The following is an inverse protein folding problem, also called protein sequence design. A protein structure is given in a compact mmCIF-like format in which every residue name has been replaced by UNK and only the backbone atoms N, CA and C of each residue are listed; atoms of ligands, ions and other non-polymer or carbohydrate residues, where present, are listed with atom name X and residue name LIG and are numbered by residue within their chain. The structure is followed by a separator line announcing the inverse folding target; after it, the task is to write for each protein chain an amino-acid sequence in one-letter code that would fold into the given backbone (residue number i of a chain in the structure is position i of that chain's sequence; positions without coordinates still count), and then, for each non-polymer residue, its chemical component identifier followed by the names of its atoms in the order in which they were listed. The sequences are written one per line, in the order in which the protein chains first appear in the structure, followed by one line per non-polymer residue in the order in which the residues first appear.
data_IF_108102324504
#
_entry.id   IF_108102324504
#
_cell.length_a   1.000
_cell.length_b   1.000
_cell.length_c   1.000
_cell.angle_alpha   90.00
_cell.angle_beta   90.00
_cell.angle_gamma   90.00
#
_symmetry.space_group_name_H-M   'P 1'
#
loop_
_entity.id
_entity.type
_entity.pdbx_description
1 polymer ?
#
# COMPACT_ATOMS: atom_id res chain seq x y z
N UNK A 1 -22.29 16.22 -19.86
CA UNK A 1 -20.97 14.66 -19.10
C UNK A 1 -20.42 15.34 -19.49
N UNK A 2 -19.25 15.66 -18.64
CA UNK A 2 -18.19 16.50 -19.06
C UNK A 2 -17.32 15.34 -20.02
N UNK A 3 -16.64 16.09 -20.85
CA UNK A 3 -15.67 15.03 -21.79
C UNK A 3 -14.77 13.86 -21.31
N UNK A 4 -14.98 12.92 -21.59
CA UNK A 4 -13.99 11.85 -20.80
C UNK A 4 -13.25 11.82 -21.15
N UNK A 5 -12.11 12.79 -20.28
CA UNK A 5 -10.61 12.60 -20.13
C UNK A 5 -10.61 11.52 -19.36
N UNK A 6 -10.03 10.27 -19.57
CA UNK A 6 -8.81 9.43 -19.28
C UNK A 6 -8.18 9.59 -17.95
N UNK A 7 -8.60 10.09 -16.67
CA UNK A 7 -7.65 10.18 -15.74
C UNK A 7 -6.48 9.14 -15.81
N UNK A 8 -5.29 10.00 -15.43
CA UNK A 8 -4.48 8.49 -15.33
C UNK A 8 -4.21 8.20 -14.15
N UNK A 9 -3.80 6.85 -13.76
CA UNK A 9 -3.02 6.74 -12.62
C UNK A 9 -1.43 7.97 -12.34
N UNK A 10 -1.48 8.64 -11.09
CA UNK A 10 -0.36 9.18 -10.65
C UNK A 10 -0.21 8.31 -9.12
N UNK A 11 1.36 8.48 -9.16
CA UNK A 11 2.11 8.01 -7.54
C UNK A 11 2.70 9.85 -7.42
N UNK A 12 2.44 10.28 -6.22
CA UNK A 12 2.77 11.26 -5.85
C UNK A 12 4.11 10.65 -4.57
N UNK A 13 5.10 11.09 -4.84
CA UNK A 13 6.22 10.53 -3.15
C UNK A 13 6.28 11.51 -2.36
N UNK A 14 6.34 11.02 -1.33
CA UNK A 14 6.03 12.07 0.31
C UNK A 14 7.65 11.97 0.97
N UNK A 15 8.33 12.40 1.77
CA UNK A 15 9.12 12.19 2.78
C UNK A 15 8.04 12.18 4.10
N UNK A 16 7.20 12.71 4.51
CA UNK A 16 6.78 11.89 5.61
C UNK A 16 5.46 10.83 5.18
N UNK A 17 4.71 10.57 6.43
CA UNK A 17 3.65 9.61 6.60
C UNK A 17 2.16 10.19 6.16
N UNK A 18 2.23 11.20 6.99
CA UNK A 18 1.09 12.44 6.42
C UNK A 18 0.73 12.59 4.90
N UNK A 19 1.86 12.59 3.78
CA UNK A 19 1.51 12.71 2.74
C UNK A 19 1.70 14.73 2.43
N UNK A 20 2.23 15.47 3.40
CA UNK A 20 2.02 16.90 3.25
C UNK A 20 3.33 17.44 2.39
N UNK A 21 4.55 16.47 2.41
CA UNK A 21 6.00 17.17 2.16
C UNK A 21 6.12 16.57 1.11
N UNK A 22 5.18 16.73 -0.35
CA UNK A 22 5.96 15.99 -1.51
C UNK A 22 7.21 15.98 -2.03
N UNK A 23 7.82 15.12 -2.50
CA UNK A 23 9.27 14.92 -3.11
C UNK A 23 9.24 14.69 -4.52
N UNK A 24 9.87 15.88 -5.34
CA UNK A 24 9.62 15.52 -7.08
C UNK A 24 8.13 15.69 -7.95
N UNK A 25 8.51 15.27 -8.84
CA UNK A 25 7.05 15.40 -9.67
C UNK A 25 6.28 13.94 -9.71
N UNK A 26 5.07 14.13 -9.93
CA UNK A 26 4.62 12.82 -9.18
C UNK A 26 4.23 12.10 -10.92
N UNK A 27 4.73 10.32 -10.71
CA UNK A 27 5.09 9.82 -11.68
C UNK A 27 3.25 9.57 -12.18
N UNK A 28 3.28 9.50 -13.82
CA UNK A 28 2.02 9.12 -13.90
C UNK A 28 2.59 8.25 -15.28
N UNK A 29 1.51 7.16 -15.43
CA UNK A 29 1.23 5.99 -15.51
C UNK A 29 1.37 6.36 -17.49
N UNK A 30 2.11 5.22 -18.40
CA UNK A 30 2.09 5.23 -19.75
C UNK A 30 0.25 5.02 -19.43
N UNK A 31 0.15 3.98 -19.50
CA UNK A 31 -1.21 3.46 -19.75
C UNK A 31 -1.62 2.55 -18.49
N UNK A 32 -2.84 3.35 -18.03
CA UNK A 32 -3.70 2.58 -16.56
C UNK A 32 -3.49 1.21 -16.24
N UNK A 33 -3.71 0.41 -15.49
CA UNK A 33 -3.64 -0.49 -14.75
C UNK A 33 -5.21 -1.23 -15.61
N UNK A 34 -5.27 -2.58 -15.99
CA UNK A 34 -6.58 -2.78 -16.06
C UNK A 34 -7.15 -3.10 -14.93
N UNK A 35 -7.00 -3.87 -13.92
CA UNK A 35 -7.27 -3.89 -12.68
C UNK A 35 -6.38 -3.60 -11.20
N UNK A 36 -6.69 -3.77 -10.32
CA UNK A 36 -5.94 -3.77 -9.13
C UNK A 36 -6.83 -4.35 -8.04
N UNK A 37 -5.93 -5.41 -6.93
CA UNK A 37 -6.57 -6.23 -6.10
C UNK A 37 -6.14 -5.39 -4.55
N UNK A 38 -7.10 -5.81 -4.15
CA UNK A 38 -6.64 -4.80 -2.41
C UNK A 38 -7.15 -6.08 -1.90
N UNK A 39 -6.33 -6.72 -0.57
CA UNK A 39 -5.88 -7.47 -0.01
C UNK A 39 -6.12 -7.52 0.90
N UNK A 40 -7.27 -7.73 1.84
CA UNK A 40 -8.12 -7.60 3.33
C UNK A 40 -7.26 -8.84 4.23
N UNK A 41 -6.83 -8.27 5.36
CA UNK A 41 -6.79 -9.65 6.28
C UNK A 41 -7.34 -9.65 7.69
N UNK A 42 -7.76 -10.31 7.87
CA UNK A 42 -7.91 -10.89 9.64
C UNK A 42 -7.14 -11.78 10.14
N UNK A 43 -6.20 -11.61 11.25
CA UNK A 43 -5.76 -12.64 12.09
C UNK A 43 -6.31 -13.15 12.71
N UNK A 44 -6.22 -14.66 13.71
CA UNK A 44 -7.38 -15.23 14.73
C UNK A 44 -6.27 -15.96 15.39
N UNK A 45 -5.72 -15.85 16.29
CA UNK A 45 -5.41 -17.20 17.06
C UNK A 45 -5.92 -18.34 17.62
N UNK A 46 -5.56 -19.35 16.86
CA UNK A 46 -6.08 -20.63 17.60
C UNK A 46 -5.13 -21.12 19.36
N UNK A 47 -6.40 -20.88 20.19
CA UNK A 47 -5.79 -20.59 21.25
C UNK A 47 -5.88 -22.67 21.41
N UNK A 48 -4.92 -22.93 21.65
CA UNK A 48 -4.87 -24.46 22.26
C UNK A 48 -5.28 -24.68 23.82
N UNK A 49 -6.50 -24.87 23.46
CA UNK A 49 -7.16 -25.41 25.04
C UNK A 49 -6.55 -26.67 25.26
N UNK A 50 -6.34 -27.26 26.34
CA UNK A 50 -5.25 -28.21 27.33
C UNK A 50 -6.94 -28.81 27.77
N UNK A 51 -7.04 -30.29 26.79
CA UNK A 51 -8.02 -31.13 27.05
C UNK A 51 -9.40 -30.93 26.54
N UNK A 52 -9.77 -29.65 25.54
CA UNK A 52 -11.36 -29.72 24.85
C UNK A 52 -10.93 -29.76 23.73
N UNK A 53 -11.77 -30.55 22.69
CA UNK A 53 -12.29 -31.18 21.27
C UNK A 53 -12.32 -30.07 20.42
N UNK A 54 -11.46 -28.95 20.81
CA UNK A 54 -11.95 -27.80 19.61
C UNK A 54 -11.87 -26.37 20.42
N UNK A 55 -10.74 -25.53 19.76
CA UNK A 55 -10.25 -24.27 20.44
C UNK A 55 -11.38 -23.27 19.65
N UNK A 56 -11.65 -22.34 20.35
CA UNK A 56 -12.23 -21.05 19.41
C UNK A 56 -11.39 -19.99 18.56
N UNK A 57 -11.73 -19.48 17.62
CA UNK A 57 -10.41 -18.76 17.12
C UNK A 57 -10.33 -16.95 17.90
N UNK A 58 -9.36 -17.06 18.27
CA UNK A 58 -9.67 -15.57 18.66
C UNK A 58 -8.98 -14.04 17.80
N UNK A 59 -9.68 -13.24 17.84
CA UNK A 59 -9.25 -11.86 17.40
C UNK A 59 -8.01 -11.71 17.39
N UNK A 60 -7.36 -11.67 16.93
CA UNK A 60 -5.72 -11.01 17.32
C UNK A 60 -5.19 -9.64 16.75
N UNK A 61 -5.73 -9.31 15.38
CA UNK A 61 -5.66 -8.09 14.83
C UNK A 61 -5.68 -8.20 13.17
N UNK A 62 -6.47 -6.86 12.51
CA UNK A 62 -6.13 -6.03 11.12
C UNK A 62 -5.12 -5.82 10.88
N UNK A 63 -4.53 -6.74 10.09
CA UNK A 63 -3.12 -6.02 9.48
C UNK A 63 -3.41 -4.50 8.29
N UNK A 64 -2.91 -4.02 8.25
CA UNK A 64 -2.81 -2.80 7.31
C UNK A 64 -3.60 -3.56 5.57
N UNK A 65 -4.07 -3.08 5.17
CA UNK A 65 -4.41 -3.60 3.47
C UNK A 65 -3.71 -3.36 2.45
N UNK A 66 -3.14 -4.40 1.70
CA UNK A 66 -2.60 -4.72 0.73
C UNK A 66 -3.35 -3.96 -0.22
N UNK A 67 -2.52 -3.17 -1.46
CA UNK A 67 -3.25 -3.02 -2.27
C UNK A 67 -2.22 -3.17 -3.74
N UNK A 68 -2.00 -4.34 -5.05
CA UNK A 68 -1.51 -4.25 -5.67
C UNK A 68 -1.90 -4.15 -7.62
N UNK A 69 -1.33 -3.77 -8.41
CA UNK A 69 -1.61 -3.57 -9.85
C UNK A 69 -0.47 -3.92 -10.81
N UNK A 70 -0.75 -3.86 -11.84
CA UNK A 70 0.01 -3.78 -12.89
C UNK A 70 0.62 -2.63 -13.54
N UNK A 71 1.50 -2.26 -14.02
CA UNK A 71 1.62 -1.00 -15.10
C UNK A 71 3.31 -1.29 -15.77
N UNK A 72 2.65 -1.63 -17.16
CA UNK A 72 3.18 -1.32 -18.35
C UNK A 72 3.76 -0.15 -18.42
N UNK A 73 5.18 -0.85 -19.01
CA UNK A 73 6.45 -0.14 -19.89
C UNK A 73 6.47 -0.80 -21.08
N UNK A 74 6.08 0.45 -22.11
CA UNK A 74 6.14 -0.07 -23.41
C UNK A 74 6.80 1.37 -24.37
N UNK A 75 8.08 0.82 -24.97
CA UNK A 75 8.61 1.48 -25.97
C UNK A 75 8.51 1.41 -27.53
N UNK A 76 7.44 0.37 -27.76
CA UNK A 76 7.30 -0.12 -29.28
C UNK A 76 7.09 1.23 -29.89
N UNK A 77 6.49 2.18 -29.85
CA UNK A 77 5.96 2.99 -30.16
C UNK A 77 4.30 2.64 -30.69
N UNK A 78 4.04 1.54 -30.00
CA UNK A 78 2.48 1.45 -30.59
C UNK A 78 1.85 2.17 -29.53
N UNK A 79 1.87 2.51 -28.49
CA UNK A 79 0.96 3.24 -27.29
C UNK A 79 1.50 4.49 -27.35
N UNK A 80 2.46 5.09 -27.73
CA UNK A 80 3.08 6.63 -27.34
C UNK A 80 3.01 7.66 -28.74
N UNK A 81 3.46 6.29 -30.13
CA UNK A 81 3.74 7.04 -30.81
C UNK A 81 5.38 7.15 -31.20
N UNK A 82 5.85 6.74 -30.26
CA UNK A 82 7.57 7.18 -29.63
C UNK A 82 8.45 5.71 -29.44
N UNK A 83 8.72 5.30 -30.56
CA UNK A 83 9.21 4.00 -30.60
C UNK A 83 10.94 4.33 -30.06
N UNK A 84 11.13 3.72 -28.99
CA UNK A 84 12.73 4.05 -27.89
C UNK A 84 13.43 2.55 -28.35
N UNK A 85 14.84 2.85 -28.15
CA UNK A 85 15.67 1.45 -28.20
C UNK A 85 15.42 0.21 -26.97
N UNK A 86 15.20 0.79 -25.72
CA UNK A 86 14.86 -0.11 -24.76
C UNK A 86 14.07 0.88 -23.52
N UNK A 87 13.94 0.17 -22.85
CA UNK A 87 13.35 0.85 -21.54
C UNK A 87 14.23 0.63 -20.34
N UNK A 88 15.54 0.52 -20.19
CA UNK A 88 15.93 0.08 -18.96
C UNK A 88 16.24 0.87 -18.54
N UNK A 89 16.93 2.57 -18.56
CA UNK A 89 16.45 4.14 -18.08
C UNK A 89 15.14 4.09 -17.32
N UNK A 90 13.99 4.08 -17.95
CA UNK A 90 12.57 4.60 -17.59
C UNK A 90 12.52 2.91 -16.30
N UNK A 91 12.83 1.73 -16.70
CA UNK A 91 12.75 0.75 -15.20
C UNK A 91 13.52 1.45 -14.23
N UNK A 92 14.50 1.52 -14.98
CA UNK A 92 15.91 2.21 -13.34
C UNK A 92 15.26 3.27 -12.53
N UNK A 93 14.97 4.76 -13.30
CA UNK A 93 14.50 5.87 -12.61
C UNK A 93 13.17 4.98 -12.51
N UNK A 94 11.85 4.55 -12.40
CA UNK A 94 11.03 3.79 -11.56
C UNK A 94 11.27 3.24 -10.38
N UNK A 95 12.38 2.63 -10.45
CA UNK A 95 13.35 2.17 -9.32
C UNK A 95 13.46 2.73 -8.15
N UNK A 96 13.97 3.68 -8.81
CA UNK A 96 14.50 4.81 -7.80
C UNK A 96 13.56 5.41 -7.16
N UNK A 97 12.55 6.00 -7.99
CA UNK A 97 11.55 6.74 -7.64
C UNK A 97 10.44 5.81 -6.12
N UNK A 98 10.39 4.70 -6.73
CA UNK A 98 9.81 3.98 -5.65
C UNK A 98 10.65 3.41 -4.45
N UNK A 99 11.67 2.64 -4.73
CA UNK A 99 12.53 2.29 -3.79
C UNK A 99 13.53 2.84 -3.45
N UNK A 100 14.13 4.23 -4.20
CA UNK A 100 15.31 4.74 -3.76
C UNK A 100 15.03 5.69 -2.16
N UNK A 101 15.76 5.51 -1.45
CA UNK A 101 16.22 6.07 -0.04
C UNK A 101 16.27 7.74 -0.25
N UNK A 102 15.44 8.81 0.00
CA UNK A 102 15.68 9.87 0.58
C UNK A 102 17.05 10.15 1.11
N UNK A 103 17.74 10.73 0.96
CA UNK A 103 19.57 10.50 0.98
C UNK A 103 19.52 11.54 2.32
N UNK A 104 18.70 12.25 3.30
CA UNK A 104 19.05 12.98 4.84
C UNK A 104 18.19 12.17 5.67
N UNK A 105 17.18 11.49 5.39
CA UNK A 105 16.38 10.29 6.18
C UNK A 105 16.73 8.88 6.56
N UNK A 106 17.76 8.25 5.21
CA UNK A 106 17.45 6.99 5.25
C UNK A 106 16.29 6.25 5.56
N UNK A 107 15.25 6.56 5.06
CA UNK A 107 13.91 6.04 5.06
C UNK A 107 13.25 5.75 3.81
N UNK A 108 12.49 4.64 3.41
CA UNK A 108 11.92 4.31 2.07
C UNK A 108 10.96 5.97 1.99
N UNK A 109 10.52 6.46 1.12
CA UNK A 109 9.43 7.08 0.72
C UNK A 109 8.21 6.65 1.06
N UNK A 110 7.07 7.81 1.04
CA UNK A 110 5.68 7.53 1.42
C UNK A 110 4.93 7.72 0.02
N UNK A 111 4.00 7.00 -0.03
CA UNK A 111 3.21 7.75 -1.57
C UNK A 111 1.46 7.58 -1.18
N UNK A 112 1.25 8.63 -2.22
CA UNK A 112 -0.44 8.63 -2.37
C UNK A 112 -0.63 8.35 -3.94
N UNK A 113 -0.78 7.43 -4.17
CA UNK A 113 -2.13 7.10 -4.92
C UNK A 113 -3.49 7.16 -5.71
N UNK A 114 -3.28 8.08 -6.69
CA UNK A 114 -4.44 8.62 -7.07
C UNK A 114 -4.84 8.16 -8.18
N UNK A 115 -6.37 8.02 -8.95
CA UNK A 115 -6.74 7.69 -9.62
C UNK A 115 -8.51 7.67 -9.78
N UNK A 116 -8.70 9.04 -10.54
CA UNK A 116 -10.70 8.79 -10.84
C UNK A 116 -10.08 9.71 -9.18
N UNK A 117 -11.45 9.11 -8.36
CA UNK A 117 -11.75 8.98 -6.58
C UNK A 117 -11.42 8.45 -6.28
N UNK A 118 -10.83 7.02 -6.51
CA UNK A 118 -9.78 6.35 -5.72
C UNK A 118 -8.29 6.94 -5.30
N UNK A 119 -8.09 6.84 -3.67
CA UNK A 119 -7.35 7.48 -3.17
C UNK A 119 -6.65 6.35 -1.93
N UNK A 120 -5.36 6.29 -2.51
CA UNK A 120 -4.78 5.56 -1.10
C UNK A 120 -3.38 6.00 -0.62
N UNK A 121 -2.85 6.33 0.71
CA UNK A 121 -1.23 6.74 0.98
C UNK A 121 -0.79 5.05 1.46
N UNK A 122 0.31 4.82 1.01
CA UNK A 122 0.84 3.73 1.93
C UNK A 122 2.70 3.84 1.51
N UNK A 123 3.18 2.29 1.62
CA UNK A 123 4.57 2.07 1.24
C UNK A 123 4.39 1.43 0.48
N UNK A 124 5.76 1.50 -0.88
CA UNK A 124 5.95 0.49 -1.61
C UNK A 124 6.31 -0.56 -0.79
N UNK A 125 5.61 -2.10 -0.30
CA UNK A 125 6.15 -3.12 -0.28
C UNK A 125 7.03 -4.14 -1.22
N UNK A 126 6.37 -3.96 -2.60
CA UNK A 126 7.08 -4.87 -3.52
C UNK A 126 6.87 -4.19 -4.91
N UNK A 127 8.00 -4.50 -5.94
CA UNK A 127 8.49 -3.87 -7.24
C UNK A 127 8.63 -5.27 -7.61
N UNK A 128 8.07 -5.98 -8.37
CA UNK A 128 8.79 -7.09 -9.25
C UNK A 128 8.31 -6.38 -11.04
N UNK A 129 9.41 -7.20 -11.65
CA UNK A 129 9.70 -6.45 -12.30
C UNK A 129 9.68 -7.41 -13.88
N UNK A 130 8.70 -8.03 -14.76
CA UNK A 130 8.94 -8.93 -15.78
C UNK A 130 9.21 -8.29 -17.24
N UNK A 131 10.17 -8.60 -17.44
CA UNK A 131 10.77 -7.92 -19.10
C UNK A 131 10.40 -9.28 -19.97
N UNK A 132 9.55 -8.68 -21.34
CA UNK A 132 8.45 -9.48 -22.00
C UNK A 132 8.89 -9.23 -23.12
N UNK A 133 9.36 -8.58 -23.92
CA UNK A 133 9.57 -7.98 -25.38
C UNK A 133 10.97 -7.55 -25.10
N UNK A 134 11.44 -7.95 -26.49
CA UNK A 134 13.42 -7.65 -26.10
C UNK A 134 13.45 -7.22 -28.05
N UNK A 135 14.44 -6.56 -28.22
CA UNK A 135 14.46 -6.07 -29.45
C UNK A 135 15.79 -7.20 -30.27
N UNK A 136 16.40 -7.21 -31.34
CA UNK A 136 17.12 -8.13 -31.69
C UNK A 136 18.61 -7.93 -31.14
N UNK A 137 18.53 -7.09 -30.85
CA UNK A 137 20.35 -6.56 -29.69
C UNK A 137 19.54 -7.01 -28.08
N UNK A 138 19.02 -8.10 -27.78
CA UNK A 138 18.79 -8.56 -26.62
C UNK A 138 18.16 -7.26 -25.19
N UNK A 139 17.69 -5.87 -25.95
CA UNK A 139 17.35 -5.07 -25.18
C UNK A 139 16.23 -5.37 -24.85
N UNK A 140 15.59 -4.86 -23.78
CA UNK A 140 14.09 -4.88 -23.34
C UNK A 140 13.28 -3.81 -23.94
N UNK A 141 12.50 -4.11 -24.32
CA UNK A 141 11.30 -2.70 -24.95
C UNK A 141 10.35 -2.69 -24.60
N UNK A 142 9.72 -3.88 -23.40
CA UNK A 142 8.72 -3.98 -23.10
C UNK A 142 8.54 -4.63 -21.29
N UNK A 143 8.18 -4.30 -20.40
CA UNK A 143 7.87 -4.65 -19.04
C UNK A 143 6.50 -4.38 -18.57
N UNK A 144 6.56 -5.69 -17.56
CA UNK A 144 5.24 -5.09 -16.84
C UNK A 144 5.61 -5.16 -15.58
N UNK A 145 5.79 -3.78 -14.30
CA UNK A 145 5.67 -3.88 -13.30
C UNK A 145 4.74 -4.18 -12.74
N UNK A 146 4.43 -5.06 -11.53
CA UNK A 146 3.69 -5.26 -10.25
C UNK A 146 4.29 -4.73 -9.16
N UNK A 147 3.63 -3.94 -8.75
CA UNK A 147 3.60 -2.78 -7.51
C UNK A 147 2.93 -3.04 -6.57
N UNK A 148 3.37 -3.46 -5.33
CA UNK A 148 2.49 -3.91 -4.09
C UNK A 148 2.85 -2.92 -2.95
N UNK A 149 1.52 -2.39 -2.43
CA UNK A 149 1.62 -1.19 -2.09
C UNK A 149 0.82 -1.38 -0.18
N UNK A 150 1.22 -1.54 1.18
CA UNK A 150 0.60 -1.41 2.06
C UNK A 150 0.29 -0.11 2.79
N UNK A 151 -1.22 -0.02 3.05
CA UNK A 151 -1.32 1.20 3.20
C UNK A 151 -1.02 1.88 4.58
N UNK A 152 -0.88 3.30 4.64
CA UNK A 152 -0.69 3.61 5.83
C UNK A 152 -2.17 4.22 7.05
N UNK A 153 -2.07 3.77 7.93
CA UNK A 153 -3.01 4.16 9.25
C UNK A 153 -2.38 5.27 9.46
N UNK A 154 -3.43 6.24 9.26
CA UNK A 154 -3.08 7.52 10.20
C UNK A 154 -3.10 7.22 11.62
N UNK A 155 -2.34 7.70 12.68
CA UNK A 155 -2.10 7.19 14.33
C UNK A 155 -4.03 7.76 14.99
N UNK A 156 -4.07 9.25 14.41
CA UNK A 156 -5.59 9.30 14.72
C UNK A 156 -6.57 8.53 14.57
N UNK A 157 -7.19 7.77 13.50
CA UNK A 157 -7.55 6.63 12.94
C UNK A 157 -7.31 5.02 13.58
N UNK A 158 -6.54 4.58 13.75
CA UNK A 158 -5.65 3.49 15.07
C UNK A 158 -6.46 3.84 15.80
N UNK A 159 -5.88 4.64 16.93
CA UNK A 159 -6.37 5.09 18.34
C UNK A 159 -7.53 5.36 18.15
N UNK A 160 -8.53 6.17 17.37
CA UNK A 160 -9.61 5.71 17.31
C UNK A 160 -10.38 4.56 17.36
N UNK A 161 -9.88 3.97 16.23
CA UNK A 161 -10.33 2.57 16.61
C UNK A 161 -9.96 1.51 17.47
N UNK A 162 -8.92 1.60 18.16
CA UNK A 162 -8.21 1.29 19.34
C UNK A 162 -9.19 1.62 20.93
N UNK A 163 -9.77 2.68 20.67
CA UNK A 163 -10.36 3.01 21.28
C UNK A 163 -12.35 2.65 21.55
N UNK A 164 -12.80 2.64 20.35
CA UNK A 164 -14.04 2.21 20.21
C UNK A 164 -14.08 0.59 20.48
N UNK A 165 -12.72 -0.49 20.33
CA UNK A 165 -12.85 -1.55 20.74
C UNK A 165 -12.57 -2.15 22.08
N UNK A 166 -12.41 -0.87 22.86
CA UNK A 166 -11.88 -1.66 24.37
C UNK A 166 -13.12 -1.28 24.98
N UNK A 167 -13.93 -2.58 25.76
CA UNK A 167 -14.45 -1.66 26.77
C UNK A 167 -14.36 -2.10 28.12
N UNK A 168 -12.89 -1.27 28.02
CA UNK A 168 -12.38 -1.30 29.66
C UNK A 168 -12.99 0.37 30.49
N UNK A 169 -14.32 0.11 30.56
CA UNK A 169 -15.14 0.36 31.43
C UNK A 169 -14.16 0.12 32.94
N UNK A 170 -13.61 0.41 33.42
CA UNK A 170 -12.79 0.56 34.52
C UNK A 170 -14.17 1.04 35.70
N UNK A 171 -14.83 0.08 36.32
CA UNK A 171 -15.89 0.48 37.19
C UNK A 171 -14.75 0.48 38.40
N UNK A 172 -14.86 1.94 39.07
CA UNK A 172 -14.89 2.27 40.53
C UNK A 172 -16.04 1.88 41.22
N UNK A 173 -15.35 0.92 42.30
CA UNK A 173 -16.07 0.89 43.50
C UNK A 173 -15.82 1.16 44.34
N UNK A 174 -16.39 2.37 45.02
CA UNK A 174 -15.99 3.00 46.46
C UNK A 174 -16.09 1.71 47.48
N UNK A 175 -15.31 1.12 47.99
CA UNK A 175 -15.63 0.61 49.45
C UNK A 175 -15.97 1.61 50.37
N UNK A 176 -17.19 1.06 51.17
CA UNK A 176 -17.03 1.96 52.57
C UNK A 176 -16.81 0.77 54.02
N UNK A 177 -17.01 1.36 54.79
CA UNK A 177 -16.44 0.44 55.56
C UNK A 177 -17.41 -0.48 56.47
N UNK A 178 -17.00 -1.87 56.11
CA UNK A 178 -18.05 -2.82 56.13
C UNK A 178 -18.22 -3.76 55.13
N UNK A 179 -17.68 -3.34 53.99
CA UNK A 179 -18.17 -3.60 52.45
C UNK A 179 -17.19 -5.36 53.09
N UNK A 180 -17.39 -6.10 52.49
CA UNK A 180 -16.52 -7.75 52.31
C UNK A 180 -17.19 -8.03 50.84
N UNK A 181 -15.74 -8.55 50.01
CA UNK A 181 -15.69 -9.17 48.99
C UNK A 181 -16.42 -10.04 48.93
N UNK A 182 -17.30 -10.34 47.80
CA UNK A 182 -18.34 -12.14 47.84
C UNK A 182 -17.21 -12.86 47.22
N UNK A 183 -16.99 -14.35 48.00
CA UNK A 183 -15.97 -15.07 47.55
C UNK A 183 -16.54 -15.67 46.23
#
# INVERSE_FOLDING_TARGET
MPDGQFEKLKIYAYSDPGCENQVGEPFTVMMNPENYTQEIKMEFENGQGQGTSGSQPRFKLKPPEELSFEILFDNTGIIDKNPRSDIAQDIENFKQFLMGYEGDIHQPKFFKFVWGTSLMKGICVLLNIAYKLFNPNGKPIRAICKVSIRELKEEERRVAEERNSSPDLTHYRTVKKGDTLPL
#
